data_IF_670903037319
#
_entry.id   IF_670903037319
#
_cell.length_a   1.000
_cell.length_b   1.000
_cell.length_c   1.000
_cell.angle_alpha   90.00
_cell.angle_beta   90.00
_cell.angle_gamma   90.00
#
_symmetry.space_group_name_H-M   'P 1'
#
loop_
_entity.id
_entity.type
_entity.pdbx_description
1 polymer ?
#
# COMPACT_ATOMS: atom_id res chain seq x y z
N UNK A 1 -10.23 -2.25 7.18
CA UNK A 1 -10.64 -3.13 8.45
C UNK A 1 -11.71 -3.19 9.48
N UNK A 2 -12.66 -3.81 9.82
CA UNK A 2 -14.14 -3.36 10.07
C UNK A 2 -14.03 -2.50 11.58
N UNK A 3 -15.12 -1.86 11.94
CA UNK A 3 -14.73 -1.01 13.10
C UNK A 3 -15.60 -1.98 14.43
N UNK A 4 -15.54 -3.96 13.86
CA UNK A 4 -16.00 -4.34 14.82
C UNK A 4 -14.69 -5.40 15.16
N UNK A 5 -13.45 -5.11 15.19
CA UNK A 5 -12.35 -5.52 15.57
C UNK A 5 -11.85 -5.21 17.17
N UNK A 6 -12.07 -6.25 18.12
CA UNK A 6 -12.20 -6.24 19.37
C UNK A 6 -10.94 -5.28 19.82
N UNK A 7 -10.30 -5.03 21.06
CA UNK A 7 -9.31 -4.78 21.74
C UNK A 7 -8.11 -5.54 21.71
N UNK A 8 -8.56 -6.96 21.45
CA UNK A 8 -7.02 -8.19 21.45
C UNK A 8 -6.55 -7.81 20.15
N UNK A 9 -7.53 -7.79 18.91
CA UNK A 9 -7.63 -7.96 17.65
C UNK A 9 -6.73 -6.75 17.45
N UNK A 10 -7.29 -5.39 17.85
CA UNK A 10 -6.45 -3.87 17.48
C UNK A 10 -4.87 -3.61 18.23
N UNK A 11 -4.58 -4.73 19.48
CA UNK A 11 -3.25 -4.52 20.03
C UNK A 11 -2.73 -5.25 18.96
N UNK A 12 -2.85 -6.50 18.66
CA UNK A 12 -2.56 -7.28 18.05
C UNK A 12 -1.95 -6.83 16.52
N UNK A 13 -2.86 -5.76 15.71
CA UNK A 13 -3.11 -5.41 14.80
C UNK A 13 -1.96 -4.12 14.88
N UNK A 14 -2.32 -3.19 16.21
CA UNK A 14 -1.05 -2.21 16.40
C UNK A 14 0.44 -2.75 16.18
N UNK A 15 0.67 -3.91 17.09
CA UNK A 15 2.28 -4.46 16.86
C UNK A 15 2.44 -5.09 15.77
N UNK A 16 1.09 -5.40 14.83
CA UNK A 16 1.59 -5.73 13.16
C UNK A 16 1.94 -4.82 12.71
N UNK A 17 1.66 -3.31 12.64
CA UNK A 17 1.74 -2.36 12.35
C UNK A 17 2.81 -1.92 12.29
N UNK A 18 3.45 -1.44 14.28
CA UNK A 18 4.65 -1.39 14.05
C UNK A 18 5.67 -1.80 13.88
N UNK A 19 5.74 -3.51 13.49
CA UNK A 19 6.95 -4.24 13.59
C UNK A 19 6.87 -5.00 12.11
N UNK A 20 6.36 -4.29 11.50
CA UNK A 20 5.88 -4.95 10.04
C UNK A 20 7.05 -4.26 9.14
N UNK A 21 7.26 -4.69 8.22
CA UNK A 21 8.45 -4.27 6.64
C UNK A 21 8.10 -2.76 6.11
N UNK A 22 6.77 -2.47 6.37
CA UNK A 22 6.25 -0.64 6.00
C UNK A 22 7.12 -0.29 7.24
N UNK A 23 6.98 -0.02 8.53
CA UNK A 23 7.38 0.38 9.48
C UNK A 23 8.60 0.03 9.64
N UNK A 24 9.54 -0.45 9.52
CA UNK A 24 10.83 -0.75 9.26
C UNK A 24 11.35 0.18 8.46
N UNK A 25 10.79 0.43 7.50
CA UNK A 25 11.57 1.72 6.29
C UNK A 25 10.60 3.15 6.58
N UNK A 26 9.91 3.15 7.46
CA UNK A 26 9.48 4.31 7.96
C UNK A 26 9.96 5.00 9.41
N UNK A 27 11.06 5.83 8.76
CA UNK A 27 11.68 6.37 10.48
C UNK A 27 11.00 7.02 11.73
N UNK A 28 9.46 7.29 11.49
CA UNK A 28 8.41 7.72 12.30
C UNK A 28 7.24 7.34 12.22
N UNK A 29 6.37 7.01 13.20
CA UNK A 29 4.75 6.58 12.84
C UNK A 29 4.66 8.03 13.56
N UNK A 30 3.30 8.89 12.98
CA UNK A 30 2.82 10.00 13.37
C UNK A 30 2.06 9.43 14.59
N UNK A 31 0.62 8.47 14.03
CA UNK A 31 -0.94 7.84 14.86
C UNK A 31 -0.87 6.58 14.05
N UNK A 32 -1.49 6.42 15.02
CA UNK A 32 -2.28 4.66 14.15
C UNK A 32 -3.87 5.26 13.87
N UNK A 33 -4.95 5.04 12.96
CA UNK A 33 -5.48 5.42 12.92
C UNK A 33 -6.46 4.29 12.19
N UNK A 34 -7.77 3.68 12.83
CA UNK A 34 -8.54 2.64 12.03
C UNK A 34 -9.59 3.61 11.02
N UNK A 35 -9.75 3.40 9.97
CA UNK A 35 -10.47 3.68 9.00
C UNK A 35 -10.59 2.85 7.92
N UNK A 36 -12.01 3.20 7.43
CA UNK A 36 -12.38 2.67 6.14
C UNK A 36 -11.88 3.10 4.73
N UNK A 37 -11.36 1.72 4.19
CA UNK A 37 -10.90 1.65 3.29
C UNK A 37 -11.59 1.08 1.92
N UNK A 38 -11.80 2.29 0.99
CA UNK A 38 -12.39 1.27 0.14
C UNK A 38 -11.69 1.16 -1.57
N UNK A 39 -11.86 -0.14 -1.75
CA UNK A 39 -10.80 -0.45 -2.74
C UNK A 39 -11.27 -1.46 -3.91
N UNK A 40 -11.14 -1.03 -5.01
CA UNK A 40 -12.08 -1.94 -6.64
C UNK A 40 -10.68 -1.78 -7.25
N UNK A 41 -11.09 -2.87 -7.80
CA UNK A 41 -9.92 -3.59 -8.84
C UNK A 41 -10.85 -3.93 -10.43
N UNK A 42 -10.07 -2.86 -11.54
CA UNK A 42 -10.86 -3.32 -12.21
C UNK A 42 -9.66 -3.34 -13.38
N UNK A 43 -9.29 -4.57 -14.33
CA UNK A 43 -8.74 -4.54 -15.54
C UNK A 43 -7.21 -4.47 -15.08
N UNK A 44 -6.46 -4.82 -14.00
CA UNK A 44 -5.66 -4.85 -13.15
C UNK A 44 -5.07 -3.06 -13.11
N UNK A 45 -6.44 -2.42 -12.31
CA UNK A 45 -5.98 -1.27 -11.62
C UNK A 45 -6.25 -0.98 -10.62
N UNK A 46 -5.93 -0.83 -9.73
CA UNK A 46 -6.81 -0.41 -8.00
C UNK A 46 -6.86 1.00 -8.04
N UNK A 47 -8.24 1.37 -7.32
CA UNK A 47 -8.71 2.66 -6.56
C UNK A 47 -9.44 2.15 -5.42
N UNK A 48 -8.00 3.00 -4.49
CA UNK A 48 -8.09 2.96 -2.98
C UNK A 48 -8.98 4.47 -2.33
N UNK A 49 -9.62 4.00 -1.74
CA UNK A 49 -10.64 5.36 -1.70
C UNK A 49 -10.40 5.61 0.35
N UNK A 50 -9.75 6.38 1.12
CA UNK A 50 -9.61 6.95 2.17
C UNK A 50 -10.28 8.16 2.77
N UNK A 51 -10.56 8.25 4.10
CA UNK A 51 -11.25 9.48 4.85
C UNK A 51 -10.07 10.83 4.08
N UNK A 52 -8.79 10.55 4.36
CA UNK A 52 -7.48 11.19 4.20
C UNK A 52 -6.85 11.33 2.48
N UNK A 53 -7.20 10.35 1.84
CA UNK A 53 -6.27 9.88 0.72
C UNK A 53 -6.98 8.88 -0.23
N UNK A 54 -6.40 9.24 -1.47
CA UNK A 54 -7.05 8.51 -2.50
C UNK A 54 -5.69 8.03 -3.44
N UNK A 55 -5.97 7.02 -4.13
CA UNK A 55 -4.56 6.68 -4.99
C UNK A 55 -5.16 5.32 -5.84
N UNK A 56 -4.65 5.73 -6.96
CA UNK A 56 -5.08 4.76 -8.45
C UNK A 56 -3.28 4.30 -8.96
N UNK A 57 -3.53 3.06 -9.19
CA UNK A 57 -2.16 2.12 -9.15
C UNK A 57 -3.06 1.26 -10.46
N UNK A 58 -2.43 1.55 -11.75
CA UNK A 58 -2.15 0.65 -12.94
C UNK A 58 -1.07 -0.04 -13.18
N UNK A 59 -1.09 -1.77 -13.22
CA UNK A 59 -0.05 -2.22 -13.56
C UNK A 59 0.40 -2.38 -14.97
N UNK A 60 1.24 -1.97 -14.87
CA UNK A 60 2.28 -2.25 -16.29
C UNK A 60 2.24 -2.85 -17.27
N UNK A 61 1.50 -3.19 -18.27
CA UNK A 61 2.21 -4.46 -19.27
C UNK A 61 3.28 -4.49 -20.11
N UNK A 62 3.87 -5.31 -20.19
CA UNK A 62 4.86 -5.77 -20.99
C UNK A 62 4.41 -6.19 -22.54
N UNK A 63 5.40 -5.83 -23.36
CA UNK A 63 4.99 -6.51 -24.88
C UNK A 63 4.41 -7.54 -25.20
N UNK A 64 4.26 -8.58 -24.02
CA UNK A 64 4.11 -9.91 -24.43
C UNK A 64 2.40 -9.52 -23.48
N UNK A 65 1.76 -8.79 -23.03
CA UNK A 65 0.56 -8.40 -22.13
C UNK A 65 0.76 -8.80 -20.78
N UNK A 66 1.88 -9.83 -20.39
CA UNK A 66 2.22 -9.87 -19.13
C UNK A 66 2.52 -8.45 -18.18
N UNK A 67 2.35 -8.92 -16.88
CA UNK A 67 2.84 -7.92 -15.84
C UNK A 67 4.38 -7.51 -16.31
N UNK A 68 5.07 -6.05 -16.05
CA UNK A 68 6.34 -6.11 -15.93
C UNK A 68 7.00 -6.31 -14.46
N UNK A 69 8.28 -7.72 -14.44
CA UNK A 69 8.35 -7.60 -13.18
C UNK A 69 9.65 -6.65 -12.82
N UNK A 70 10.33 -6.66 -11.20
CA UNK A 70 11.08 -6.48 -10.95
C UNK A 70 11.76 -7.54 -10.58
N UNK A 71 13.06 -7.74 -10.97
CA UNK A 71 14.09 -8.65 -10.13
C UNK A 71 15.14 -8.45 -9.54
N UNK A 72 15.74 -9.14 -8.59
CA UNK A 72 17.00 -8.87 -7.68
C UNK A 72 16.80 -7.51 -7.13
N UNK A 73 15.34 -7.86 -5.97
CA UNK A 73 15.23 -6.54 -5.06
C UNK A 73 15.99 -7.16 -3.86
N UNK A 74 16.78 -6.32 -3.12
CA UNK A 74 17.19 -6.71 -1.53
C UNK A 74 16.43 -6.41 -0.56
N UNK A 75 15.25 -6.98 -0.89
CA UNK A 75 14.11 -6.75 0.35
C UNK A 75 13.70 -8.01 0.36
N UNK A 76 14.07 -9.05 1.52
CA UNK A 76 13.86 -10.08 1.39
C UNK A 76 12.28 -10.86 1.68
N UNK A 77 11.64 -9.87 2.41
CA UNK A 77 10.04 -10.28 2.58
C UNK A 77 9.10 -9.95 1.20
N UNK A 78 9.55 -8.72 0.50
CA UNK A 78 8.82 -8.73 -0.83
C UNK A 78 8.80 -9.91 -1.83
N UNK A 79 8.26 -10.33 -2.59
CA UNK A 79 7.90 -11.33 -3.65
C UNK A 79 7.38 -10.90 -5.38
N UNK A 80 7.12 -11.51 -6.13
CA UNK A 80 6.55 -10.91 -7.05
C UNK A 80 6.43 -9.67 -7.49
N UNK A 81 7.33 -8.94 -7.61
CA UNK A 81 7.07 -7.24 -7.57
C UNK A 81 7.38 -6.93 -9.26
N UNK A 82 5.87 -5.98 -8.91
CA UNK A 82 5.59 -5.63 -10.38
C UNK A 82 5.67 -4.02 -10.64
N UNK A 83 5.81 -3.75 -11.61
CA UNK A 83 5.71 -2.19 -11.83
C UNK A 83 4.52 -1.96 -12.07
N UNK A 84 4.06 -0.86 -11.37
CA UNK A 84 2.55 -0.10 -11.58
C UNK A 84 3.03 1.88 -12.37
N UNK A 85 1.78 1.98 -12.55
CA UNK A 85 1.69 3.46 -12.77
C UNK A 85 0.70 4.29 -11.93
N UNK A 86 0.97 5.19 -10.70
CA UNK A 86 0.50 5.66 -10.26
C UNK A 86 -0.16 7.14 -10.81
N UNK A 87 -1.32 7.22 -11.55
CA UNK A 87 -1.88 8.23 -12.15
C UNK A 87 -2.11 9.28 -11.14
N UNK A 88 -3.05 8.73 -10.20
CA UNK A 88 -2.62 10.24 -8.93
C UNK A 88 -2.40 9.57 -7.76
N UNK A 89 -2.05 10.17 -6.73
CA UNK A 89 -2.06 9.61 -5.25
C UNK A 89 -2.27 11.15 -4.66
N UNK A 90 -3.16 11.45 -3.81
CA UNK A 90 -3.96 12.68 -2.55
C UNK A 90 -3.31 11.83 -1.11
N UNK A 91 -3.10 12.69 -0.18
CA UNK A 91 -2.79 12.43 0.83
C UNK A 91 -3.13 13.82 1.71
N UNK A 92 -3.85 13.96 2.82
CA UNK A 92 -4.41 14.87 3.26
C UNK A 92 -4.60 14.80 4.94
N UNK A 93 -3.57 15.01 5.78
CA UNK A 93 -3.75 14.56 6.99
C UNK A 93 -2.60 15.32 7.66
N UNK A 94 -2.82 15.38 9.30
CA UNK A 94 -1.54 16.03 10.10
C UNK A 94 -0.56 17.24 9.63
N UNK A 95 -2.08 18.23 8.86
CA UNK A 95 -1.26 19.39 8.71
C UNK A 95 -0.43 19.36 7.27
N UNK A 96 -0.59 18.39 6.69
CA UNK A 96 0.19 17.98 5.76
C UNK A 96 -0.95 17.48 4.28
N UNK A 97 -0.55 18.44 3.19
CA UNK A 97 -1.29 17.69 2.04
C UNK A 97 -0.22 17.71 0.93
N UNK A 98 -0.09 16.62 0.78
CA UNK A 98 0.49 15.85 -0.78
C UNK A 98 -0.59 15.07 -1.62
N UNK A 99 0.56 15.94 -3.30
CA UNK A 99 -0.53 15.60 -3.82
C UNK A 99 0.54 15.25 -5.50
N UNK A 100 0.66 14.15 -5.22
CA UNK A 100 1.11 12.90 -6.59
C UNK A 100 0.55 12.93 -8.13
N UNK A 101 1.14 13.07 -9.11
CA UNK A 101 0.54 12.40 -10.50
C UNK A 101 1.86 11.78 -11.16
N UNK A 102 1.48 10.58 -12.31
CA UNK A 102 1.60 10.43 -13.12
C UNK A 102 3.29 9.94 -11.63
N UNK A 103 3.33 8.90 -11.68
CA UNK A 103 4.27 8.26 -10.55
C UNK A 103 4.42 6.94 -10.93
N UNK A 104 5.76 6.64 -10.50
CA UNK A 104 5.61 4.99 -11.13
C UNK A 104 5.91 4.44 -9.52
N UNK A 105 5.66 2.98 -9.57
CA UNK A 105 4.50 2.26 -8.08
C UNK A 105 5.50 1.12 -8.17
N UNK A 106 5.24 0.50 -7.16
CA UNK A 106 5.55 -1.34 -7.38
C UNK A 106 4.36 -1.91 -6.63
N UNK A 107 4.04 -2.83 -6.95
CA UNK A 107 2.87 -3.85 -6.16
C UNK A 107 3.75 -5.43 -5.80
N UNK A 108 3.94 -5.52 -4.77
CA UNK A 108 4.51 -6.27 -4.21
C UNK A 108 3.62 -7.70 -3.69
N UNK A 109 3.94 -8.98 -3.66
CA UNK A 109 3.33 -9.92 -2.53
C UNK A 109 4.29 -9.69 -1.40
N UNK A 110 3.00 -9.69 0.04
CA UNK A 110 3.97 -9.44 0.90
C UNK A 110 3.82 -11.12 1.69
N UNK A 111 4.61 -11.75 2.44
CA UNK A 111 5.03 -12.58 3.22
C UNK A 111 5.72 -12.81 4.37
N UNK A 112 4.35 -12.94 4.75
CA UNK A 112 4.49 -13.08 6.20
C UNK A 112 4.82 -14.10 6.74
N UNK A 113 6.27 -14.45 6.77
CA UNK A 113 7.22 -15.88 7.76
C UNK A 113 7.38 -15.31 9.08
N UNK A 114 6.22 -15.46 9.58
CA UNK A 114 6.39 -15.06 11.46
C UNK A 114 5.36 -16.02 11.75
#
# INVERSE_FOLDING_TARGET
MSDNATKEQRKVLDTLVSTNIGALFMKKIFEVKYVKIDLEETDGTFHVKMPFGEMEQSQVKGLDGGPIRIENVPIPVLKNLKHCHTPFWTYNDHGKNFEYKDRCGTWADFVFEG
#
